data_IF_056341568539
#
_entry.id   IF_056341568539
#
_cell.length_a   1.000
_cell.length_b   1.000
_cell.length_c   1.000
_cell.angle_alpha   90.00
_cell.angle_beta   90.00
_cell.angle_gamma   90.00
#
_symmetry.space_group_name_H-M   'P 1'
#
loop_
_entity.id
_entity.type
_entity.pdbx_description
1 polymer ?
#
# COMPACT_ATOMS: atom_id res chain seq x y z
N UNK A 1 34.20 -16.28 13.02
CA UNK A 1 32.55 -16.20 13.23
C UNK A 1 32.29 -14.71 13.45
N UNK A 2 31.84 -14.04 12.00
CA UNK A 2 31.48 -12.64 11.84
C UNK A 2 29.98 -13.11 12.01
N UNK A 3 29.40 -12.33 13.30
CA UNK A 3 28.07 -11.81 13.22
C UNK A 3 28.01 -11.35 11.94
N UNK A 4 26.73 -12.12 11.56
CA UNK A 4 25.90 -11.55 10.62
C UNK A 4 24.72 -11.11 11.19
N UNK A 5 24.98 -9.34 11.23
CA UNK A 5 23.97 -8.53 11.85
C UNK A 5 22.93 -8.41 10.50
N UNK A 6 21.70 -8.73 11.05
CA UNK A 6 20.65 -9.22 9.80
C UNK A 6 20.65 -7.21 9.50
N UNK A 7 20.85 -7.51 8.55
CA UNK A 7 21.10 -5.88 7.78
C UNK A 7 19.22 -5.58 8.21
N UNK A 8 19.61 -3.85 8.26
CA UNK A 8 19.09 -3.14 9.40
C UNK A 8 17.77 -2.67 8.86
N UNK A 9 17.26 -3.32 7.05
CA UNK A 9 16.07 -3.05 6.72
C UNK A 9 15.27 -4.18 6.91
N UNK A 10 15.93 -5.21 7.70
CA UNK A 10 14.88 -6.44 7.78
C UNK A 10 14.13 -6.17 8.92
N UNK A 11 14.24 -5.07 9.47
CA UNK A 11 13.52 -4.86 10.89
C UNK A 11 11.34 -4.59 10.40
N UNK A 12 11.21 -4.89 11.41
CA UNK A 12 9.62 -4.46 11.74
C UNK A 12 9.78 -2.78 11.69
N UNK A 13 10.86 -2.33 12.23
CA UNK A 13 10.81 -0.19 12.20
C UNK A 13 10.95 0.00 10.59
N UNK A 14 11.76 -0.53 9.94
CA UNK A 14 12.17 0.22 8.65
C UNK A 14 10.73 -0.32 7.58
N UNK A 15 9.77 -1.56 8.00
CA UNK A 15 9.10 -1.47 7.27
C UNK A 15 7.88 -0.58 7.67
N UNK A 16 7.62 -0.58 8.81
CA UNK A 16 6.64 0.90 9.32
C UNK A 16 6.87 2.08 8.62
N UNK A 17 8.41 2.58 8.98
CA UNK A 17 8.77 4.11 8.13
C UNK A 17 8.83 3.66 6.64
N UNK A 18 8.77 2.79 6.19
CA UNK A 18 8.60 2.73 4.77
C UNK A 18 6.91 2.79 4.16
N UNK A 19 6.78 2.23 5.22
CA UNK A 19 5.10 2.32 4.91
C UNK A 19 4.55 3.65 5.46
N UNK A 20 4.72 4.42 6.47
CA UNK A 20 4.54 5.44 6.53
C UNK A 20 4.98 6.79 5.62
N UNK A 21 5.89 6.93 4.68
CA UNK A 21 6.56 7.33 3.76
C UNK A 21 5.38 7.70 2.75
N UNK A 22 5.25 5.91 2.28
CA UNK A 22 4.29 5.24 1.32
C UNK A 22 3.10 6.14 1.19
N UNK A 23 2.36 5.89 2.53
CA UNK A 23 0.84 6.97 3.08
C UNK A 23 1.25 8.60 2.59
N UNK A 24 2.62 9.18 3.27
CA UNK A 24 2.46 10.55 2.76
C UNK A 24 2.93 10.60 1.11
N UNK A 25 3.26 10.11 0.68
CA UNK A 25 3.04 9.95 -1.06
C UNK A 25 1.98 10.13 -1.52
N UNK A 26 1.30 8.77 -1.47
CA UNK A 26 0.04 8.56 -2.34
C UNK A 26 -1.30 10.15 -1.20
N UNK A 27 -0.72 10.54 -0.01
CA UNK A 27 -1.59 11.26 -0.06
C UNK A 27 -1.69 12.33 -0.29
N UNK A 28 -0.77 12.93 -0.70
CA UNK A 28 0.40 14.04 -1.45
C UNK A 28 -0.60 13.89 -2.71
N UNK A 29 -0.56 12.88 -3.66
CA UNK A 29 -1.16 12.45 -4.78
C UNK A 29 -2.67 12.95 -4.76
N UNK A 30 -3.63 13.15 -3.55
CA UNK A 30 -4.69 13.03 -3.48
C UNK A 30 -5.43 11.96 -3.85
N UNK A 31 -7.19 11.98 -3.63
CA UNK A 31 -7.88 10.62 -3.59
C UNK A 31 -8.57 10.66 -5.31
N UNK A 32 -8.84 9.21 -5.25
CA UNK A 32 -9.36 8.63 -6.73
C UNK A 32 -8.81 8.41 -7.55
N UNK A 33 -7.35 7.89 -7.04
CA UNK A 33 -6.21 7.52 -7.80
C UNK A 33 -6.15 6.19 -8.13
N UNK A 34 -5.70 5.10 -9.15
CA UNK A 34 -5.85 3.81 -9.61
C UNK A 34 -4.45 3.12 -8.37
N UNK A 35 -4.85 1.94 -8.43
CA UNK A 35 -3.55 1.11 -6.84
C UNK A 35 -2.19 1.78 -7.90
N UNK A 36 -1.21 1.64 -6.59
CA UNK A 36 -0.01 1.99 -6.61
C UNK A 36 0.81 0.95 -5.89
N UNK A 37 1.65 0.64 -7.17
CA UNK A 37 2.76 -0.52 -6.68
C UNK A 37 4.24 0.45 -6.38
N UNK A 38 4.83 0.26 -5.24
CA UNK A 38 6.36 0.75 -4.59
C UNK A 38 7.04 -0.46 -4.53
N UNK A 39 8.07 -0.34 -4.84
CA UNK A 39 9.40 -1.36 -4.63
C UNK A 39 10.21 -0.85 -3.28
N UNK A 40 10.31 -1.78 -2.46
CA UNK A 40 11.38 -1.31 -1.48
C UNK A 40 12.56 -1.92 -1.53
N UNK A 41 13.83 -0.71 -1.75
CA UNK A 41 14.91 -1.11 -1.74
C UNK A 41 15.95 -0.76 -0.77
N UNK A 42 16.94 -1.43 0.05
CA UNK A 42 17.70 -1.24 0.73
C UNK A 42 18.43 0.67 0.19
N UNK A 43 17.84 1.42 1.06
CA UNK A 43 18.64 2.85 0.57
C UNK A 43 20.29 3.18 0.31
N UNK A 44 20.82 2.50 0.95
CA UNK A 44 22.45 1.84 0.90
C UNK A 44 22.48 2.05 -0.78
N UNK A 45 21.66 1.33 -1.96
CA UNK A 45 21.81 0.88 -3.22
C UNK A 45 21.36 2.33 -3.84
N UNK A 46 20.75 2.70 -3.81
CA UNK A 46 20.07 4.07 -4.20
C UNK A 46 21.23 5.31 -3.73
N UNK A 47 21.61 5.48 -2.60
CA UNK A 47 22.37 6.29 -2.54
C UNK A 47 23.82 6.05 -3.49
N UNK A 48 24.45 4.94 -3.28
CA UNK A 48 25.14 4.31 -4.45
C UNK A 48 25.44 4.57 -6.07
N UNK A 49 23.75 4.28 -6.40
CA UNK A 49 23.72 4.40 -7.36
C UNK A 49 23.09 6.12 -8.18
N UNK A 50 23.26 7.09 -7.35
CA UNK A 50 22.94 8.40 -7.11
C UNK A 50 24.11 8.99 -7.01
N UNK A 51 25.31 8.42 -6.18
CA UNK A 51 26.34 9.32 -5.54
C UNK A 51 25.75 10.43 -4.66
N UNK A 52 24.98 9.95 -3.98
CA UNK A 52 24.29 11.02 -3.23
C UNK A 52 23.95 9.95 -1.76
N UNK A 53 23.73 11.68 -0.99
CA UNK A 53 23.77 11.30 1.06
C UNK A 53 22.14 11.17 0.84
N UNK A 54 21.41 10.16 1.36
CA UNK A 54 20.18 10.19 2.01
C UNK A 54 19.48 10.49 3.07
N UNK A 55 18.48 10.31 3.61
CA UNK A 55 18.01 9.84 4.86
C UNK A 55 18.46 8.97 5.36
N UNK A 56 18.06 8.71 6.77
CA UNK A 56 18.21 7.52 7.99
C UNK A 56 16.81 6.55 7.91
N UNK A 57 16.65 6.60 6.62
CA UNK A 57 15.61 5.95 6.16
C UNK A 57 16.23 4.78 5.92
N UNK A 58 16.06 3.05 6.41
CA UNK A 58 16.67 2.10 6.22
C UNK A 58 16.49 1.11 4.36
N UNK A 59 15.12 1.58 3.94
CA UNK A 59 14.43 1.50 2.79
C UNK A 59 14.38 2.46 2.18
N UNK A 60 14.29 2.80 0.81
CA UNK A 60 13.89 3.57 -0.10
C UNK A 60 12.88 2.88 -0.89
N UNK A 61 11.92 4.23 -0.98
CA UNK A 61 10.61 4.17 -1.93
C UNK A 61 10.99 4.25 -3.43
N UNK A 62 10.57 3.64 -4.55
CA UNK A 62 10.42 3.13 -5.78
C UNK A 62 9.18 3.50 -6.32
N UNK A 63 8.81 4.39 -6.50
CA UNK A 63 7.56 3.90 -7.33
C UNK A 63 7.16 2.99 -8.93
N UNK A 64 6.73 2.34 -8.86
CA UNK A 64 6.55 1.98 -10.06
C UNK A 64 5.38 2.50 -11.67
N UNK A 65 5.56 2.04 -12.36
CA UNK A 65 4.93 2.65 -13.83
C UNK A 65 3.45 2.14 -13.22
N UNK A 66 2.31 3.12 -13.48
CA UNK A 66 0.93 3.16 -13.47
C UNK A 66 0.36 2.00 -14.25
N UNK A 67 -0.36 0.93 -13.33
CA UNK A 67 -0.86 -0.12 -13.54
C UNK A 67 -1.95 0.09 -14.62
N UNK A 68 -1.80 -0.77 -15.55
CA UNK A 68 -2.72 -0.88 -16.57
C UNK A 68 -4.02 -0.36 -16.26
N UNK A 69 -4.86 0.47 -17.48
CA UNK A 69 -6.13 0.64 -17.38
C UNK A 69 -7.26 -0.54 -17.36
N UNK A 70 -8.28 -0.50 -16.43
CA UNK A 70 -9.33 -1.67 -15.91
C UNK A 70 -8.75 -2.30 -14.47
N UNK A 71 -7.45 -2.00 -13.94
CA UNK A 71 -6.97 -2.77 -13.19
C UNK A 71 -7.44 -2.14 -11.27
N UNK A 72 -8.23 -2.59 -10.99
CA UNK A 72 -8.84 -1.51 -9.96
C UNK A 72 -8.53 -2.50 -8.37
N UNK A 73 -8.55 -1.08 -7.43
CA UNK A 73 -8.21 -1.86 -6.36
C UNK A 73 -9.49 -3.33 -5.96
N UNK A 74 -9.40 -3.78 -5.45
CA UNK A 74 -9.45 -5.39 -4.97
C UNK A 74 -10.48 -6.29 -6.34
N UNK A 75 -9.79 -6.24 -7.09
CA UNK A 75 -10.63 -6.91 -8.20
C UNK A 75 -9.09 -7.90 -8.66
N UNK A 76 -10.44 -8.48 -9.33
CA UNK A 76 -9.49 -10.08 -10.05
C UNK A 76 -8.06 -9.71 -11.01
N UNK A 77 -8.40 -8.42 -11.94
CA UNK A 77 -7.53 -8.13 -12.04
C UNK A 77 -6.27 -8.14 -11.98
N UNK A 78 -6.24 -6.87 -10.65
CA UNK A 78 -5.49 -6.93 -9.55
C UNK A 78 -4.65 -7.88 -8.99
N UNK A 79 -5.24 -8.90 -8.42
CA UNK A 79 -4.60 -10.31 -8.47
C UNK A 79 -3.82 -11.08 -9.38
N UNK A 80 -4.41 -11.03 -10.75
CA UNK A 80 -3.95 -11.90 -11.90
C UNK A 80 -2.57 -10.87 -12.11
N UNK A 81 -2.57 -9.23 -11.99
CA UNK A 81 -1.65 -8.55 -12.14
C UNK A 81 -0.21 -9.00 -11.23
N UNK A 82 -0.62 -9.12 -10.11
CA UNK A 82 0.76 -9.26 -8.98
C UNK A 82 0.73 -10.50 -9.24
N UNK A 83 0.38 -11.51 -9.70
CA UNK A 83 0.52 -12.93 -10.00
C UNK A 83 1.83 -13.32 -11.15
N UNK A 84 1.88 -12.19 -12.31
CA UNK A 84 2.83 -11.79 -13.08
C UNK A 84 3.83 -10.82 -12.88
N UNK A 85 3.95 -10.47 -11.95
CA UNK A 85 4.99 -9.15 -10.71
C UNK A 85 6.12 -10.13 -10.65
N UNK A 86 7.21 -9.60 -11.18
CA UNK A 86 8.65 -9.62 -11.14
C UNK A 86 9.87 -9.08 -10.91
N UNK A 87 10.42 -9.18 -10.03
CA UNK A 87 11.10 -7.32 -9.33
C UNK A 87 12.64 -7.73 -9.98
N UNK A 88 13.50 -6.24 -10.02
CA UNK A 88 14.63 -6.11 -10.51
C UNK A 88 15.63 -7.00 -9.21
N UNK A 89 16.45 -7.21 -9.86
CA UNK A 89 17.83 -7.21 -8.42
C UNK A 89 18.09 -6.54 -7.42
N UNK A 90 17.73 -6.36 -5.93
CA UNK A 90 17.60 -5.37 -5.46
C UNK A 90 16.64 -4.60 -4.85
N UNK A 91 15.40 -5.46 -5.39
CA UNK A 91 14.17 -5.30 -4.62
C UNK A 91 14.13 -6.09 -3.52
N UNK A 92 13.76 -5.44 -2.16
CA UNK A 92 13.88 -6.56 -1.05
C UNK A 92 11.99 -6.83 -0.26
N UNK A 93 11.33 -6.02 -0.93
CA UNK A 93 9.67 -5.68 -0.43
C UNK A 93 8.93 -4.67 -1.30
N UNK A 94 8.24 -4.50 -1.18
CA UNK A 94 7.30 -3.69 -1.63
C UNK A 94 5.73 -3.26 -0.99
N UNK A 95 5.12 -1.80 -1.24
CA UNK A 95 3.89 -1.69 -0.78
C UNK A 95 2.44 -1.43 -2.07
N UNK A 96 1.61 -2.06 -1.81
CA UNK A 96 0.51 -1.54 -2.47
C UNK A 96 -0.14 -0.92 -2.08
N UNK A 97 -0.55 -0.13 -2.27
CA UNK A 97 -1.66 0.82 -2.15
C UNK A 97 -2.70 1.01 -3.00
N UNK A 98 -3.66 0.68 -2.69
CA UNK A 98 -5.29 0.31 -3.40
C UNK A 98 -6.72 1.36 -2.42
N UNK A 99 -7.47 2.05 -3.42
CA UNK A 99 -8.73 3.07 -2.85
C UNK A 99 -9.68 1.26 -2.28
N UNK A 100 -10.48 1.36 -1.38
CA UNK A 100 -11.41 0.23 -0.83
C UNK A 100 -12.44 0.77 -0.31
N UNK A 101 -13.84 0.29 -0.47
CA UNK A 101 -15.08 0.94 0.55
C UNK A 101 -14.76 -0.37 1.39
N UNK A 102 -14.77 0.22 2.54
CA UNK A 102 -15.39 -0.26 4.12
C UNK A 102 -16.53 -0.04 3.95
N UNK A 103 -17.41 -0.88 4.15
CA UNK A 103 -19.15 -1.39 4.41
C UNK A 103 -19.13 -2.30 5.95
N UNK A 104 -20.29 -1.99 6.54
CA UNK A 104 -20.72 -2.41 7.68
C UNK A 104 -20.82 -4.05 7.20
N UNK A 105 -20.56 -5.45 7.76
CA UNK A 105 -21.06 -6.69 7.41
C UNK A 105 -21.95 -6.72 7.57
N UNK A 106 -22.94 -6.29 8.14
CA UNK A 106 -25.07 -6.22 7.94
C UNK A 106 -24.69 -5.61 6.48
N UNK A 107 -24.37 -4.88 5.87
CA UNK A 107 -24.70 -4.00 4.89
C UNK A 107 -24.09 -5.02 3.73
N UNK A 108 -22.97 -5.53 3.86
CA UNK A 108 -22.14 -6.32 2.68
C UNK A 108 -23.05 -6.73 1.54
N UNK A 109 -24.30 -7.49 1.51
CA UNK A 109 -24.77 -8.11 0.49
C UNK A 109 -25.30 -6.40 -0.29
N UNK A 110 -25.78 -5.36 -0.11
CA UNK A 110 -26.24 -4.75 -0.75
C UNK A 110 -25.10 -4.06 -1.81
N UNK A 111 -23.83 -3.95 -1.02
CA UNK A 111 -23.22 -3.63 -1.79
C UNK A 111 -22.14 -4.33 -2.85
N UNK A 112 -22.18 -5.93 -2.36
CA UNK A 112 -21.01 -7.20 -3.20
C UNK A 112 -21.44 -6.87 -4.59
N UNK A 113 -20.42 -6.86 -5.34
CA UNK A 113 -20.45 -7.06 -7.02
C UNK A 113 -20.51 -5.85 -7.16
N UNK A 114 -20.73 -4.65 -6.60
CA UNK A 114 -20.48 -2.76 -7.03
C UNK A 114 -19.23 -3.31 -6.95
N UNK A 115 -18.56 -2.07 -8.67
CA UNK A 115 -17.61 -0.87 -8.44
C UNK A 115 -17.41 0.06 -7.30
N UNK A 116 -16.16 0.88 -7.22
CA UNK A 116 -16.02 2.11 -6.43
C UNK A 116 -16.91 3.18 -7.42
N UNK A 117 -16.73 3.49 -8.03
CA UNK A 117 -17.74 4.09 -8.94
C UNK A 117 -19.12 4.26 -8.54
N UNK A 118 -20.20 2.79 -9.01
CA UNK A 118 -21.01 2.25 -8.74
C UNK A 118 -21.76 2.68 -7.44
N UNK A 119 -21.03 2.34 -6.42
CA UNK A 119 -21.23 2.24 -5.07
C UNK A 119 -21.66 3.74 -4.50
N UNK A 120 -20.39 4.74 -4.84
CA UNK A 120 -20.50 6.11 -4.97
C UNK A 120 -21.83 6.40 -5.92
N UNK A 121 -22.22 6.23 -6.71
CA UNK A 121 -23.54 6.34 -7.39
C UNK A 121 -25.02 5.91 -7.23
N UNK A 122 -24.88 4.86 -5.92
CA UNK A 122 -25.77 4.03 -6.35
C UNK A 122 -26.28 4.22 -4.82
N UNK A 123 -25.13 3.69 -3.33
CA UNK A 123 -25.38 3.63 -2.67
C UNK A 123 -25.62 4.73 -1.30
N UNK A 124 -26.65 4.85 -0.20
CA UNK A 124 -26.62 5.65 0.44
C UNK A 124 -25.41 5.80 1.47
N UNK A 125 -25.16 7.38 1.50
CA UNK A 125 -24.16 7.99 2.11
C UNK A 125 -23.92 7.40 3.50
N UNK A 126 -22.84 6.94 3.92
CA UNK A 126 -22.74 5.75 5.14
C UNK A 126 -22.94 4.66 4.72
N UNK A 127 -23.50 3.79 3.99
CA UNK A 127 -23.42 2.58 4.08
C UNK A 127 -22.17 1.97 3.90
N UNK A 128 -21.16 2.83 3.11
CA UNK A 128 -19.94 2.25 2.64
C UNK A 128 -18.71 3.68 2.39
N UNK A 129 -17.58 3.53 3.27
CA UNK A 129 -16.60 4.14 3.36
C UNK A 129 -15.56 4.28 2.86
N UNK A 130 -15.22 4.27 2.16
CA UNK A 130 -13.84 5.06 0.88
C UNK A 130 -12.72 4.63 1.84
N UNK A 131 -11.66 3.87 1.51
CA UNK A 131 -10.72 4.18 2.14
C UNK A 131 -9.39 3.80 1.72
N UNK A 132 -8.22 3.99 2.08
CA UNK A 132 -6.88 3.07 1.67
C UNK A 132 -6.73 2.21 2.56
N UNK A 133 -6.52 1.05 1.35
CA UNK A 133 -5.68 -0.20 2.00
C UNK A 133 -4.41 -0.20 1.53
N UNK A 134 -3.25 -0.02 2.86
CA UNK A 134 -1.79 -0.14 2.30
C UNK A 134 -0.91 -1.52 2.85
N UNK A 135 -0.49 -2.46 1.73
CA UNK A 135 -0.23 -3.47 2.43
C UNK A 135 1.04 -3.80 2.00
N UNK A 136 2.27 -3.72 2.97
CA UNK A 136 3.28 -3.35 2.71
C UNK A 136 4.38 -4.71 3.42
N UNK A 137 5.04 -5.37 2.57
CA UNK A 137 5.75 -7.26 2.88
C UNK A 137 7.08 -6.33 2.45
N UNK A 138 8.03 -7.12 3.23
CA UNK A 138 9.68 -7.59 2.94
C UNK A 138 9.59 -8.73 2.38
N UNK A 139 9.96 -8.98 1.37
CA UNK A 139 10.20 -10.94 0.74
C UNK A 139 10.39 -11.31 1.19
N UNK A 140 11.10 -11.47 2.72
CA UNK A 140 11.88 -12.21 3.99
C UNK A 140 11.33 -11.13 4.97
N UNK A 141 10.81 -11.83 5.86
CA UNK A 141 9.97 -10.99 6.79
C UNK A 141 8.96 -10.09 7.96
N UNK A 142 8.84 -8.95 7.90
CA UNK A 142 7.76 -8.60 8.17
C UNK A 142 6.43 -8.30 7.53
N UNK A 143 5.79 -7.75 7.63
CA UNK A 143 4.06 -7.68 6.70
C UNK A 143 3.83 -6.50 7.74
N UNK A 144 2.79 -5.89 7.14
CA UNK A 144 2.19 -4.97 7.90
C UNK A 144 0.95 -4.36 6.67
N UNK A 145 -0.01 -4.29 7.22
CA UNK A 145 -1.33 -3.83 6.92
C UNK A 145 -1.95 -2.31 7.09
N UNK A 146 -1.76 -1.09 6.80
CA UNK A 146 -2.45 0.35 7.46
C UNK A 146 -3.95 0.50 6.64
N UNK A 147 -5.09 0.66 7.26
CA UNK A 147 -6.10 1.27 6.58
C UNK A 147 -6.31 3.13 6.92
N UNK A 148 -5.84 4.00 5.37
CA UNK A 148 -6.23 5.25 5.52
C UNK A 148 -8.06 5.56 5.53
N UNK A 149 -9.04 5.86 6.43
CA UNK A 149 -9.96 6.41 6.07
C UNK A 149 -10.29 7.70 5.23
N UNK A 150 -10.62 7.75 4.27
CA UNK A 150 -11.65 9.06 3.67
C UNK A 150 -12.30 10.32 4.35
N UNK A 151 -12.12 11.25 4.92
CA UNK A 151 -12.43 12.21 5.39
C UNK A 151 -13.59 12.61 4.70
N UNK A 152 -14.61 12.20 5.53
CA UNK A 152 -16.09 13.11 4.59
C UNK A 152 -16.02 14.60 4.95
N UNK A 153 -16.88 15.31 3.91
CA UNK A 153 -16.96 17.09 4.24
C UNK A 153 -17.56 16.94 5.10
N UNK A 154 -18.57 16.48 6.25
CA UNK A 154 -18.63 16.40 7.75
C UNK A 154 -17.71 16.83 8.89
N UNK A 155 -16.71 15.87 8.77
CA UNK A 155 -15.28 15.19 9.23
C UNK A 155 -14.41 16.65 9.20
N UNK A 156 -14.41 16.88 7.61
CA UNK A 156 -13.23 18.20 7.32
C UNK A 156 -13.71 19.65 8.01
N UNK A 157 -15.39 19.84 7.77
CA UNK A 157 -15.64 21.04 8.33
C UNK A 157 -15.56 21.31 9.91
N UNK A 158 -15.83 19.64 10.78
CA UNK A 158 -15.63 20.15 12.31
C UNK A 158 -14.53 20.31 12.69
N UNK A 159 -13.12 19.48 11.87
CA UNK A 159 -11.84 19.53 12.12
C UNK A 159 -11.02 20.74 11.64
N UNK A 160 -11.88 21.67 11.18
CA UNK A 160 -11.25 23.22 10.38
C UNK A 160 -10.21 23.35 9.95
N UNK A 161 -9.84 24.49 9.46
CA UNK A 161 -8.73 24.40 8.41
C UNK A 161 -7.44 23.50 8.12
N UNK A 162 -6.83 23.16 7.47
CA UNK A 162 -5.68 21.89 7.02
C UNK A 162 -6.26 21.00 7.59
N UNK A 163 -7.42 20.39 7.55
CA UNK A 163 -8.03 18.97 8.21
C UNK A 163 -7.50 18.26 6.96
N UNK A 164 -7.35 18.42 5.85
CA UNK A 164 -7.42 17.92 4.68
C UNK A 164 -5.75 17.29 4.91
N UNK A 165 -4.76 17.96 5.33
CA UNK A 165 -3.23 17.85 5.32
C UNK A 165 -3.31 16.33 6.76
N UNK A 166 -4.17 16.07 7.22
CA UNK A 166 -4.18 15.30 8.65
C UNK A 166 -4.16 13.35 8.00
N UNK A 167 -3.51 13.11 8.22
CA UNK A 167 -3.20 11.34 7.71
C UNK A 167 -4.22 11.04 9.33
N UNK A 168 -5.34 10.43 8.66
CA UNK A 168 -5.58 9.29 9.82
C UNK A 168 -5.35 8.00 9.69
N UNK A 169 -4.79 7.49 10.13
CA UNK A 169 -4.55 6.00 10.19
C UNK A 169 -5.36 4.61 11.00
N UNK A 170 -5.60 3.35 10.80
CA UNK A 170 -6.06 2.62 11.71
C UNK A 170 -5.05 1.31 11.11
N UNK A 171 -4.94 0.33 12.23
CA UNK A 171 -4.50 -0.97 12.02
C UNK A 171 -5.30 -2.02 11.17
N UNK A 172 -4.87 -2.50 10.13
CA UNK A 172 -5.44 -3.15 9.37
C UNK A 172 -5.02 -4.69 8.87
N UNK A 173 -4.47 -5.13 10.44
CA UNK A 173 -4.10 -6.60 10.24
C UNK A 173 -5.27 -7.33 10.40
N UNK A 174 -4.88 -8.59 9.79
CA UNK A 174 -6.00 -9.79 9.49
C UNK A 174 -6.87 -9.38 8.25
N UNK A 175 -7.18 -7.72 7.70
CA UNK A 175 -8.12 -7.47 6.58
C UNK A 175 -7.39 -7.50 4.90
N UNK A 176 -6.34 -7.79 5.18
CA UNK A 176 -5.62 -7.85 3.44
C UNK A 176 -4.61 -9.36 3.43
N UNK A 177 -5.28 -10.19 4.18
CA UNK A 177 -4.10 -11.75 4.04
C UNK A 177 -3.57 -11.78 2.56
N UNK A 178 -5.22 -12.39 1.92
CA UNK A 178 -5.05 -12.44 0.41
C UNK A 178 -3.92 -11.64 0.03
N UNK A 179 -3.86 -10.20 0.07
CA UNK A 179 -2.96 -9.34 -0.84
C UNK A 179 -1.62 -8.92 -0.46
N UNK A 180 -1.49 -9.57 1.34
CA UNK A 180 -0.22 -9.57 1.55
C UNK A 180 0.44 -10.61 0.78
N UNK A 181 -0.43 -12.08 0.90
CA UNK A 181 -0.22 -13.21 0.28
C UNK A 181 0.37 -13.12 -1.32
N UNK A 182 -0.15 -12.18 -1.81
CA UNK A 182 -0.13 -12.00 -3.31
C UNK A 182 1.06 -11.41 -3.57
N UNK A 183 1.15 -10.28 -2.59
CA UNK A 183 2.39 -9.21 -2.77
C UNK A 183 3.72 -10.22 -2.41
N UNK A 184 3.56 -11.07 -1.72
CA UNK A 184 4.82 -11.81 -0.71
C UNK A 184 4.97 -12.74 -2.14
N UNK A 185 4.04 -13.69 -2.79
CA UNK A 185 4.33 -14.18 -3.80
C UNK A 185 5.08 -13.59 -4.84
N UNK A 186 5.10 -12.34 -5.41
CA UNK A 186 5.85 -11.98 -6.30
C UNK A 186 7.04 -11.87 -5.92
N UNK A 187 7.80 -12.29 -5.35
CA UNK A 187 8.91 -12.40 -5.16
C UNK A 187 9.46 -13.83 -4.91
N UNK A 188 8.76 -14.76 -5.23
CA UNK A 188 9.12 -16.74 -5.34
C UNK A 188 9.17 -16.81 -6.21
N UNK A 189 8.87 -15.99 -7.56
CA UNK A 189 8.71 -16.37 -9.10
C UNK A 189 10.14 -15.77 -9.71
N UNK A 190 11.27 -15.45 -9.32
CA UNK A 190 12.68 -14.80 -9.42
C UNK A 190 13.44 -15.60 -9.37
N UNK A 191 13.60 -16.69 -8.93
CA UNK A 191 14.87 -17.79 -8.53
C UNK A 191 15.24 -18.87 -9.18
N UNK A 192 15.12 -18.23 -10.47
CA UNK A 192 15.48 -19.40 -11.46
C UNK A 192 15.78 -18.86 -12.86
N UNK A 193 16.95 -17.58 -12.84
CA UNK A 193 18.04 -18.20 -13.75
C UNK A 193 19.45 -17.82 -13.39
#
# INVERSE_FOLDING_TARGET
MSDSQAAPWRSPQALNRAALEAVELVHAAGWDEPPQLIALVPAELVARALDATLDDSPLALVTQEPLPAGVEGGSPELADFLARTTWPAGVVGAVLVQEILVVDPADGEAIGGLSLEEVRARVPEGLARQARLISAVLAEGPELTLIQPRPTEAELAEAGPFAEDRVELRDGTGVADGVLAALRATFDGGGAD
#
